data_IF_277478495933
#
_entry.id   IF_277478495933
#
_cell.length_a   1.000
_cell.length_b   1.000
_cell.length_c   1.000
_cell.angle_alpha   90.00
_cell.angle_beta   90.00
_cell.angle_gamma   90.00
#
_symmetry.space_group_name_H-M   'P 1'
#
loop_
_entity.id
_entity.type
_entity.pdbx_description
1 polymer ?
#
# COMPACT_ATOMS: atom_id res chain seq x y z
N UNK A 1 2.36 -7.88 -25.20
CA UNK A 1 2.88 -7.85 -23.84
C UNK A 1 1.60 -7.06 -22.78
N UNK A 2 0.73 -7.93 -21.97
CA UNK A 2 -0.16 -6.97 -21.08
C UNK A 2 0.17 -6.75 -19.78
N UNK A 3 0.78 -6.04 -19.85
CA UNK A 3 1.21 -5.12 -19.00
C UNK A 3 0.13 -3.86 -18.26
N UNK A 4 -1.40 -4.81 -17.62
CA UNK A 4 -2.16 -4.16 -17.24
C UNK A 4 -1.48 -4.08 -15.95
N UNK A 5 -1.15 -3.00 -15.01
CA UNK A 5 -0.72 -2.56 -13.70
C UNK A 5 -2.20 -3.35 -12.65
N UNK A 6 -1.58 -4.12 -12.38
CA UNK A 6 -2.31 -5.36 -11.32
C UNK A 6 -2.65 -4.66 -9.83
N UNK A 7 -2.34 -3.14 -9.61
CA UNK A 7 -2.30 -2.23 -8.77
C UNK A 7 -3.67 -2.07 -8.50
N UNK A 8 -3.99 -2.56 -7.64
CA UNK A 8 -5.57 -2.23 -7.17
C UNK A 8 -6.14 -0.97 -6.59
N UNK A 9 -4.59 -0.20 -6.38
CA UNK A 9 -4.59 0.95 -6.19
C UNK A 9 -4.02 1.98 -7.35
N UNK A 10 -4.03 2.90 -7.32
CA UNK A 10 -3.38 3.99 -8.55
C UNK A 10 -1.92 4.71 -7.94
N UNK A 11 -2.29 5.26 -6.40
CA UNK A 11 -0.69 5.19 -5.64
C UNK A 11 -1.05 4.47 -4.38
N UNK A 12 0.15 4.43 -4.11
CA UNK A 12 0.42 3.99 -2.50
C UNK A 12 1.81 4.44 -1.82
N UNK A 13 1.62 5.17 -1.14
CA UNK A 13 2.84 5.89 0.02
C UNK A 13 3.26 5.49 0.70
N UNK A 14 4.47 4.63 1.31
CA UNK A 14 4.29 3.90 2.68
C UNK A 14 5.60 4.43 3.10
N UNK A 15 5.52 5.65 4.49
CA UNK A 15 6.27 5.90 5.46
C UNK A 15 6.72 4.56 6.27
N UNK A 16 8.02 4.54 6.49
CA UNK A 16 8.40 3.67 7.59
C UNK A 16 9.77 3.74 7.83
N UNK A 17 10.53 3.59 8.96
CA UNK A 17 11.79 4.09 10.13
C UNK A 17 12.80 3.64 8.92
N UNK A 18 12.71 2.58 8.07
CA UNK A 18 14.05 2.32 7.14
C UNK A 18 13.27 2.18 5.77
N UNK A 19 14.29 2.76 5.14
CA UNK A 19 14.03 3.45 3.31
C UNK A 19 13.54 1.51 2.68
N UNK A 20 14.10 0.21 3.56
CA UNK A 20 14.34 -0.35 2.26
C UNK A 20 12.79 -1.30 3.09
N UNK A 21 12.35 -0.90 4.23
CA UNK A 21 10.93 -1.61 4.54
C UNK A 21 9.88 -0.61 3.83
N UNK A 22 10.01 0.54 3.62
CA UNK A 22 9.28 1.38 2.82
C UNK A 22 8.96 0.90 1.47
N UNK A 23 10.11 0.56 0.61
CA UNK A 23 9.66 0.15 -1.00
C UNK A 23 9.50 -1.79 -0.82
N UNK A 24 9.95 -2.28 0.20
CA UNK A 24 9.17 -3.65 0.16
C UNK A 24 7.69 -3.76 0.60
N UNK A 25 7.28 -3.13 1.42
CA UNK A 25 5.82 -2.28 1.69
C UNK A 25 5.13 -1.55 0.56
N UNK A 26 5.72 -0.69 0.07
CA UNK A 26 5.36 -0.43 -0.93
C UNK A 26 4.61 -1.27 -2.19
N UNK A 27 5.35 -2.28 -2.39
CA UNK A 27 5.80 -3.72 -3.42
C UNK A 27 4.54 -4.44 -2.95
N UNK A 28 4.71 -4.70 -2.13
CA UNK A 28 3.39 -5.30 -1.36
C UNK A 28 2.31 -5.09 -1.39
N UNK A 29 2.09 -3.82 -0.79
CA UNK A 29 0.86 -3.10 -0.79
C UNK A 29 -0.06 -3.25 -1.82
N UNK A 30 0.48 -2.31 -3.03
CA UNK A 30 0.39 -2.17 -4.10
C UNK A 30 -0.94 -3.24 -5.07
N UNK A 31 -0.32 -4.60 -4.78
CA UNK A 31 -1.37 -6.10 -4.99
C UNK A 31 -2.20 -6.63 -3.78
N UNK A 32 -2.21 -6.26 -2.97
CA UNK A 32 -3.05 -6.46 -1.98
C UNK A 32 -4.44 -5.69 -1.68
N UNK A 33 -5.71 -6.24 -1.08
CA UNK A 33 -6.50 -5.91 -0.94
C UNK A 33 -6.50 -4.92 0.43
N UNK A 34 -7.17 -4.24 0.84
CA UNK A 34 -7.49 -3.46 2.08
C UNK A 34 -7.04 -3.58 3.30
N UNK A 35 -8.48 -4.92 3.50
CA UNK A 35 -8.34 -5.53 4.88
C UNK A 35 -6.91 -5.83 5.03
N UNK A 36 -6.16 -7.04 4.53
CA UNK A 36 -4.98 -7.71 3.80
C UNK A 36 -3.69 -6.50 4.10
N UNK A 37 -4.08 -5.68 4.03
CA UNK A 37 -2.88 -4.50 3.91
C UNK A 37 -3.36 -3.77 5.33
N UNK A 38 -3.98 -3.28 6.02
CA UNK A 38 -4.42 -2.95 7.10
C UNK A 38 -3.59 -3.99 7.94
N UNK A 39 -4.16 -5.45 7.97
CA UNK A 39 -3.40 -6.82 9.62
C UNK A 39 -1.65 -6.51 8.77
N UNK A 40 -1.31 -6.34 7.51
CA UNK A 40 0.29 -6.22 7.61
C UNK A 40 0.49 -5.24 7.90
N UNK A 41 0.23 -3.84 7.78
CA UNK A 41 0.37 -2.63 8.37
C UNK A 41 0.44 -3.04 9.95
N UNK A 42 -0.64 -3.28 10.77
CA UNK A 42 -0.58 -3.89 12.40
C UNK A 42 0.30 -4.69 12.83
N UNK A 43 0.77 -4.94 12.09
CA UNK A 43 2.01 -5.95 12.31
C UNK A 43 3.18 -5.65 12.44
N UNK A 44 3.30 -4.42 11.86
CA UNK A 44 4.43 -3.49 11.49
C UNK A 44 4.60 -1.40 12.35
N UNK A 45 4.89 -2.06 13.47
CA UNK A 45 4.78 -0.54 14.42
C UNK A 45 5.32 0.33 13.66
N UNK A 46 5.17 1.22 14.01
CA UNK A 46 6.00 2.76 13.25
C UNK A 46 5.96 2.68 11.88
N UNK A 47 5.06 1.77 10.60
CA UNK A 47 4.58 2.21 9.64
C UNK A 47 3.37 2.64 9.36
N UNK A 48 3.28 3.87 8.53
CA UNK A 48 1.89 4.18 7.66
C UNK A 48 1.88 4.44 6.14
N UNK A 49 0.59 4.10 5.70
CA UNK A 49 0.17 4.04 4.25
C UNK A 49 -0.85 4.90 3.86
N UNK A 50 -0.63 5.25 2.72
CA UNK A 50 -1.79 6.22 1.80
C UNK A 50 -1.86 5.78 1.22
N UNK A 51 -3.23 4.68 0.33
CA UNK A 51 -3.66 4.09 -0.55
C UNK A 51 -4.67 5.31 -1.48
N UNK A 52 -4.51 5.43 -2.88
CA UNK A 52 -6.06 5.68 -3.52
C UNK A 52 -6.22 4.87 -4.69
N UNK A 53 -7.32 4.72 -4.44
CA UNK A 53 -8.19 3.19 -5.54
C UNK A 53 -8.16 4.06 -7.09
N UNK A 54 -8.13 3.74 -8.20
CA UNK A 54 -8.16 4.33 -9.18
C UNK A 54 -9.99 3.99 -9.65
N UNK A 55 -10.93 3.91 -8.78
CA UNK A 55 -12.21 3.90 -9.23
C UNK A 55 -13.11 4.74 -8.19
N UNK A 56 -12.40 5.03 -7.08
CA UNK A 56 -13.26 5.83 -6.05
C UNK A 56 -12.39 6.45 -5.23
N UNK A 57 -11.98 7.81 -4.74
CA UNK A 57 -11.23 8.63 -3.87
C UNK A 57 -11.64 8.57 -2.37
N UNK A 58 -11.18 7.27 -1.96
CA UNK A 58 -11.37 6.41 -1.08
C UNK A 58 -9.56 6.79 -0.29
N UNK A 59 -9.87 8.13 0.38
CA UNK A 59 -8.47 8.00 0.81
C UNK A 59 -8.44 7.63 2.64
N UNK A 60 -7.53 6.37 2.72
CA UNK A 60 -7.54 5.52 4.29
C UNK A 60 -6.38 6.18 4.99
N UNK A 61 -6.77 6.46 5.71
CA UNK A 61 -4.97 6.56 7.00
C UNK A 61 -5.11 5.59 7.69
N UNK A 62 -4.45 4.64 8.29
CA UNK A 62 -4.20 3.97 9.02
C UNK A 62 -2.96 3.95 9.52
#
# INVERSE_FOLDING_TARGET
>A
LVGRSAGIYRSVSVTAPLAADADALSTALSSLDLDRARDVLSACPGTAAIMSYSGEEKTTKI
#
